data_IF_649453678368
#
_entry.id   IF_649453678368
#
_cell.length_a   1.000
_cell.length_b   1.000
_cell.length_c   1.000
_cell.angle_alpha   90.00
_cell.angle_beta   90.00
_cell.angle_gamma   90.00
#
_symmetry.space_group_name_H-M   'P 1'
#
loop_
_entity.id
_entity.type
_entity.pdbx_description
1 polymer ?
#
# COMPACT_ATOMS: atom_id res chain seq x y z
N UNK A 1 -13.07 22.26 16.42
CA UNK A 1 -12.01 22.36 15.06
C UNK A 1 -12.27 21.31 14.10
N UNK A 2 -11.98 21.23 12.83
CA UNK A 2 -12.54 20.18 12.39
C UNK A 2 -11.14 19.66 11.55
N UNK A 3 -11.07 18.20 11.43
CA UNK A 3 -10.15 17.10 11.11
C UNK A 3 -10.60 16.59 10.36
N UNK A 4 -9.88 16.76 8.56
CA UNK A 4 -10.07 15.81 7.42
C UNK A 4 -9.46 14.14 7.71
N UNK A 5 -9.98 13.37 6.65
CA UNK A 5 -9.46 12.02 6.48
C UNK A 5 -9.00 12.04 5.67
N UNK A 6 -8.82 12.76 4.41
CA UNK A 6 -7.91 12.78 3.18
C UNK A 6 -8.13 14.16 2.68
N UNK A 7 -7.14 14.37 1.69
CA UNK A 7 -6.86 15.75 0.97
C UNK A 7 -8.00 16.61 0.57
N UNK A 8 -8.99 15.51 -0.39
CA UNK A 8 -9.96 15.96 -0.67
C UNK A 8 -10.83 16.42 -0.29
N UNK A 9 -11.75 15.56 1.09
CA UNK A 9 -12.02 16.18 1.85
C UNK A 9 -11.87 17.10 2.52
N UNK A 10 -10.33 17.46 2.73
CA UNK A 10 -10.43 19.31 3.09
C UNK A 10 -10.51 20.09 2.26
N UNK A 11 -10.20 19.63 1.13
CA UNK A 11 -10.34 21.16 -0.05
C UNK A 11 -12.03 20.95 -0.15
N UNK A 12 -12.39 20.37 -0.07
CA UNK A 12 -14.28 20.41 -0.09
C UNK A 12 -14.92 20.93 1.05
N UNK A 13 -14.27 20.83 2.44
CA UNK A 13 -14.97 22.18 3.06
C UNK A 13 -14.16 23.34 3.45
N UNK A 14 -12.87 23.33 2.75
CA UNK A 14 -12.34 25.35 3.00
C UNK A 14 -13.32 25.64 1.40
N UNK A 15 -13.31 24.74 0.78
CA UNK A 15 -14.64 25.44 -0.85
C UNK A 15 -15.86 25.77 -0.09
N UNK A 16 -16.33 25.65 1.18
CA UNK A 16 -17.36 25.95 1.93
C UNK A 16 -17.07 26.88 2.85
N UNK A 17 -15.89 27.67 2.88
CA UNK A 17 -15.65 28.43 3.89
C UNK A 17 -15.23 27.63 5.52
N UNK A 18 -15.34 26.30 5.59
CA UNK A 18 -14.69 25.46 6.81
C UNK A 18 -13.43 24.68 6.95
N UNK A 19 -12.56 26.12 7.28
CA UNK A 19 -11.37 26.18 8.14
C UNK A 19 -11.09 24.11 8.36
N UNK A 20 -10.45 23.64 7.92
CA UNK A 20 -9.85 22.40 8.81
C UNK A 20 -8.43 22.33 9.37
N UNK A 21 -8.29 22.17 10.63
CA UNK A 21 -6.87 22.37 11.16
C UNK A 21 -6.53 20.67 10.99
N UNK A 22 -5.25 20.60 10.47
CA UNK A 22 -4.61 19.36 10.47
C UNK A 22 -5.55 18.36 9.21
N UNK A 23 -4.51 17.17 9.51
CA UNK A 23 -4.78 16.16 8.66
C UNK A 23 -4.31 14.55 9.16
N UNK A 24 -5.71 13.41 9.75
CA UNK A 24 -4.82 12.41 10.72
C UNK A 24 -5.53 11.07 9.68
N UNK A 25 -4.54 10.47 8.74
CA UNK A 25 -5.22 9.92 7.93
C UNK A 25 -5.40 8.15 8.90
N UNK A 26 -4.58 8.21 9.77
CA UNK A 26 -3.99 6.61 10.20
C UNK A 26 -3.86 6.60 11.62
N UNK A 27 -5.04 5.45 12.31
CA UNK A 27 -4.53 5.18 14.19
C UNK A 27 -4.06 4.63 14.15
N UNK A 28 -3.16 3.81 13.36
CA UNK A 28 -2.67 2.50 13.19
C UNK A 28 -1.36 2.29 13.65
N UNK A 29 -0.37 2.91 13.76
CA UNK A 29 0.95 2.54 14.13
C UNK A 29 1.48 4.20 14.85
N UNK A 30 2.08 3.82 15.81
CA UNK A 30 3.15 4.66 16.57
C UNK A 30 3.95 5.86 15.93
N UNK A 31 3.24 6.82 15.69
CA UNK A 31 3.57 7.60 14.11
C UNK A 31 4.54 8.60 15.11
N UNK A 32 5.27 8.62 16.17
CA UNK A 32 6.14 8.85 16.89
C UNK A 32 7.39 8.33 17.06
N UNK A 33 7.92 6.97 16.70
CA UNK A 33 8.10 6.03 16.72
C UNK A 33 9.42 5.06 15.79
N UNK A 34 8.95 5.95 14.66
CA UNK A 34 10.00 5.01 13.80
C UNK A 34 11.09 6.05 12.52
N UNK A 35 12.08 6.02 13.36
CA UNK A 35 13.46 6.33 12.67
C UNK A 35 13.81 5.42 12.34
N UNK A 36 13.62 4.09 11.47
CA UNK A 36 14.36 2.89 10.98
C UNK A 36 14.71 3.33 9.49
N UNK A 37 15.47 3.74 8.15
CA UNK A 37 14.98 3.67 6.89
C UNK A 37 15.84 2.27 6.82
N UNK A 38 15.05 1.98 5.66
CA UNK A 38 15.44 1.10 5.16
C UNK A 38 16.59 0.26 4.61
N UNK A 39 17.42 -0.52 4.82
CA UNK A 39 18.68 -0.82 3.91
C UNK A 39 18.27 -1.89 3.50
N UNK A 40 17.30 -2.09 2.63
CA UNK A 40 16.92 -3.42 1.68
C UNK A 40 17.14 -3.10 0.31
N UNK A 41 18.56 -3.46 -0.15
CA UNK A 41 18.84 -4.02 -1.30
C UNK A 41 19.45 -5.41 -0.99
N UNK A 42 18.17 -6.17 -1.64
CA UNK A 42 18.21 -7.56 -1.11
C UNK A 42 17.69 -7.69 -3.08
N UNK A 43 18.58 -8.80 -3.58
CA UNK A 43 19.04 -9.23 -4.70
C UNK A 43 17.34 -10.15 -5.31
N UNK A 44 16.61 -10.16 -3.56
CA UNK A 44 15.27 -11.32 -3.81
C UNK A 44 14.29 -9.89 -3.27
N UNK A 45 13.70 -9.45 -4.61
CA UNK A 45 12.70 -7.96 -4.02
C UNK A 45 11.33 -9.14 -3.56
N UNK A 46 10.74 -8.17 -2.37
CA UNK A 46 9.63 -9.11 -1.63
C UNK A 46 8.37 -7.60 -1.80
N UNK A 47 7.06 -8.45 -2.71
CA UNK A 47 6.09 -7.20 -2.72
C UNK A 47 5.20 -7.92 -1.92
N UNK A 48 4.66 -6.74 -1.68
CA UNK A 48 2.89 -7.15 -1.28
C UNK A 48 1.94 -6.88 -2.30
N UNK A 49 0.86 -7.92 -2.29
CA UNK A 49 0.41 -7.80 -3.69
C UNK A 49 -1.34 -7.53 -3.31
N UNK A 50 -1.64 -7.53 -1.74
CA UNK A 50 -2.86 -7.50 -1.18
C UNK A 50 -2.94 -6.89 0.43
N UNK A 51 -3.39 -6.22 1.05
CA UNK A 51 -3.63 -6.12 2.07
C UNK A 51 -5.16 -5.37 2.17
N UNK A 52 -5.76 -5.90 3.37
CA UNK A 52 -7.30 -5.92 4.02
C UNK A 52 -8.26 -6.73 3.44
N UNK A 53 -9.60 -6.09 3.79
CA UNK A 53 -10.70 -6.78 3.33
C UNK A 53 -10.35 -7.12 2.01
N UNK A 54 -10.85 -8.59 1.51
CA UNK A 54 -11.15 -8.55 -0.07
C UNK A 54 -12.11 -8.87 -0.65
N UNK A 55 -12.14 -8.08 -1.82
CA UNK A 55 -13.10 -7.50 -2.61
C UNK A 55 -12.82 -7.45 -4.67
N UNK A 56 -13.62 -7.68 -4.74
CA UNK A 56 -13.33 -7.62 -6.32
C UNK A 56 -12.53 -6.18 -6.81
N UNK A 57 -13.19 -5.29 -6.65
CA UNK A 57 -13.06 -3.46 -7.00
C UNK A 57 -11.37 -3.70 -5.92
N UNK A 58 -10.88 -3.90 -5.10
CA UNK A 58 -9.77 -3.86 -4.95
C UNK A 58 -8.62 -4.57 -5.30
N UNK A 59 -9.10 -5.03 -6.40
CA UNK A 59 -8.00 -6.07 -7.54
C UNK A 59 -7.69 -7.20 -6.66
N UNK A 60 -8.57 -7.94 -5.92
CA UNK A 60 -8.28 -9.29 -5.13
C UNK A 60 -8.76 -10.36 -6.27
N UNK A 61 -9.54 -10.57 -7.14
CA UNK A 61 -9.74 -11.42 -8.17
C UNK A 61 -8.41 -11.57 -9.20
N UNK A 62 -7.41 -10.37 -9.38
CA UNK A 62 -6.75 -10.71 -10.68
C UNK A 62 -5.38 -10.72 -9.53
N UNK A 63 -5.21 -11.18 -8.63
CA UNK A 63 -4.07 -12.00 -7.74
C UNK A 63 -3.45 -12.84 -8.21
N UNK A 64 -4.19 -14.23 -9.18
CA UNK A 64 -3.05 -15.19 -9.09
C UNK A 64 -3.00 -14.96 -10.38
N UNK A 65 -3.34 -14.09 -11.30
CA UNK A 65 -2.46 -13.82 -12.37
C UNK A 65 -1.02 -12.77 -12.42
N UNK A 66 -1.35 -11.60 -11.12
CA UNK A 66 -0.37 -10.86 -10.90
C UNK A 66 0.49 -11.91 -10.39
N UNK A 67 0.91 -12.52 -9.32
CA UNK A 67 1.33 -14.13 -8.81
C UNK A 67 1.82 -14.58 -9.46
N UNK A 68 1.41 -15.06 -11.01
CA UNK A 68 1.92 -15.42 -12.06
C UNK A 68 3.12 -14.60 -12.53
N UNK A 69 2.73 -13.45 -13.10
CA UNK A 69 3.14 -12.78 -13.73
C UNK A 69 4.72 -12.09 -13.10
N UNK A 70 5.23 -12.02 -11.73
CA UNK A 70 5.72 -11.22 -10.92
C UNK A 70 7.26 -12.89 -10.50
N UNK A 71 6.40 -14.26 -10.63
CA UNK A 71 7.32 -15.00 -10.50
C UNK A 71 8.15 -15.14 -11.73
N UNK A 72 7.57 -14.94 -13.09
CA UNK A 72 8.12 -14.86 -14.44
C UNK A 72 8.91 -13.66 -14.83
N UNK A 73 8.13 -12.84 -14.37
CA UNK A 73 9.39 -11.31 -14.29
C UNK A 73 10.31 -11.29 -13.63
N UNK A 74 10.72 -11.95 -12.55
CA UNK A 74 11.61 -12.42 -11.79
C UNK A 74 12.46 -13.73 -11.57
N UNK A 75 12.19 -14.24 -12.68
CA UNK A 75 12.61 -15.83 -12.85
C UNK A 75 12.74 -16.59 -11.58
N UNK A 76 11.89 -16.63 -10.73
CA UNK A 76 11.26 -16.93 -9.63
C UNK A 76 11.96 -16.54 -8.16
N UNK A 77 13.05 -15.84 -8.24
CA UNK A 77 13.70 -14.60 -7.14
C UNK A 77 13.07 -14.02 -6.93
N UNK A 78 11.69 -13.90 -6.15
CA UNK A 78 10.83 -12.37 -5.88
C UNK A 78 9.85 -13.88 -4.35
N UNK A 79 10.31 -12.48 -3.13
CA UNK A 79 8.82 -12.69 -2.53
C UNK A 79 7.30 -12.59 -2.36
N UNK A 80 7.11 -12.90 -2.58
CA UNK A 80 5.55 -12.25 -2.89
C UNK A 80 4.33 -12.43 -1.59
N UNK A 81 4.22 -11.48 -0.74
CA UNK A 81 2.82 -11.55 0.36
C UNK A 81 1.52 -11.36 -0.13
N UNK A 82 0.45 -11.94 -0.12
CA UNK A 82 -0.88 -11.62 0.21
C UNK A 82 -1.51 -11.80 1.76
N UNK A 83 -2.20 -10.51 2.14
CA UNK A 83 -2.89 -10.70 3.09
C UNK A 83 -4.45 -10.57 2.77
N UNK A 84 -5.08 -10.96 3.82
CA UNK A 84 -6.66 -10.63 3.20
C UNK A 84 -7.61 -10.85 4.65
N UNK A 85 -8.49 -10.63 4.52
CA UNK A 85 -9.34 -10.87 5.37
C UNK A 85 -10.75 -11.09 4.65
N UNK A 86 -11.73 -11.32 5.03
CA UNK A 86 -13.25 -12.14 4.40
C UNK A 86 -14.03 -11.12 5.56
N UNK A 87 -14.88 -10.17 5.66
CA UNK A 87 -16.02 -9.46 6.39
C UNK A 87 -16.92 -10.24 6.54
N UNK A 88 -17.12 -10.84 4.61
CA UNK A 88 -18.97 -11.40 4.74
C UNK A 88 -18.58 -12.95 3.95
N UNK A 89 -19.60 -13.58 3.76
CA UNK A 89 -19.16 -14.51 2.69
C UNK A 89 -19.64 -14.33 1.30
N UNK A 90 -18.15 -14.12 0.67
CA UNK A 90 -18.26 -13.89 -0.54
C UNK A 90 -17.67 -15.38 -1.69
N UNK A 91 -18.90 -15.81 -2.06
CA UNK A 91 -18.78 -17.30 -3.21
C UNK A 91 -18.53 -16.98 -4.23
N UNK A 92 -18.28 -15.48 -4.23
CA UNK A 92 -17.51 -15.56 -5.61
C UNK A 92 -16.29 -15.45 -5.63
N UNK A 93 -15.33 -15.35 -4.47
CA UNK A 93 -14.00 -14.89 -4.38
C UNK A 93 -13.53 -16.39 -3.98
N UNK A 94 -14.30 -17.54 -3.96
CA UNK A 94 -14.15 -18.62 -3.24
C UNK A 94 -12.60 -19.31 -4.64
N UNK A 95 -13.37 -19.44 -5.80
CA UNK A 95 -12.60 -19.91 -6.69
C UNK A 95 -10.77 -19.28 -6.77
N UNK A 96 -10.90 -17.92 -6.25
CA UNK A 96 -9.44 -17.62 -6.31
C UNK A 96 -8.96 -17.71 -5.00
N UNK A 97 -9.13 -17.64 -4.19
CA UNK A 97 -9.28 -18.46 -2.39
C UNK A 97 -8.33 -19.42 -2.78
N UNK A 98 -9.16 -20.78 -3.32
CA UNK A 98 -8.50 -21.45 -3.96
C UNK A 98 -7.56 -21.70 -4.68
N UNK A 99 -7.52 -21.21 -5.87
CA UNK A 99 -6.47 -21.05 -6.73
C UNK A 99 -5.06 -19.99 -5.88
N UNK A 100 -5.35 -19.11 -5.26
CA UNK A 100 -3.77 -18.68 -3.97
C UNK A 100 -3.80 -19.75 -2.85
N UNK A 101 -4.27 -20.51 -2.57
CA UNK A 101 -3.36 -21.54 -1.37
C UNK A 101 -2.59 -22.76 -2.55
N UNK A 102 -3.32 -23.17 -3.86
CA UNK A 102 -2.86 -24.16 -4.45
C UNK A 102 -1.20 -22.75 -5.03
N UNK A 103 -1.22 -21.92 -5.05
CA UNK A 103 -0.42 -21.39 -5.85
C UNK A 103 0.76 -21.04 -4.49
N UNK A 104 0.80 -20.92 -3.58
CA UNK A 104 1.18 -21.08 -2.32
C UNK A 104 1.84 -22.42 -1.88
N UNK A 105 1.25 -23.34 -2.03
CA UNK A 105 1.95 -24.72 -2.33
C UNK A 105 2.57 -25.11 -2.94
N UNK A 106 2.42 -24.67 -5.01
CA UNK A 106 3.01 -25.26 -5.79
C UNK A 106 4.52 -24.00 -6.02
N UNK A 107 4.20 -22.95 -5.03
CA UNK A 107 5.55 -21.80 -5.01
C UNK A 107 5.84 -21.74 -3.40
N UNK A 108 6.22 -22.28 -2.43
CA UNK A 108 6.49 -22.20 -1.26
C UNK A 108 7.46 -21.16 -0.72
N UNK A 109 8.44 -21.01 -1.61
CA UNK A 109 9.68 -20.03 -1.37
C UNK A 109 9.03 -18.35 -1.83
N UNK A 110 8.18 -18.52 -2.51
CA UNK A 110 7.78 -17.33 -3.32
C UNK A 110 6.29 -16.76 -2.88
N UNK A 111 5.45 -17.47 -2.44
CA UNK A 111 4.09 -17.52 -2.26
C UNK A 111 3.76 -17.27 -0.71
N UNK A 112 3.45 -15.95 -0.23
CA UNK A 112 3.03 -16.51 1.12
C UNK A 112 1.50 -16.27 1.61
N UNK A 113 0.40 -16.64 1.57
CA UNK A 113 -1.08 -16.19 1.85
C UNK A 113 -1.47 -16.04 3.21
N UNK A 114 -1.98 -14.62 3.95
CA UNK A 114 -2.61 -14.57 4.93
C UNK A 114 -4.12 -14.49 5.08
N UNK A 115 -4.73 -15.63 5.55
CA UNK A 115 -5.91 -15.34 5.37
C UNK A 115 -6.73 -14.79 6.64
N UNK A 116 -6.13 -13.67 7.84
CA UNK A 116 -6.18 -12.96 8.84
C UNK A 116 -5.71 -11.74 9.35
N UNK A 117 -6.42 -11.23 9.99
CA UNK A 117 -5.74 -9.88 10.50
C UNK A 117 -4.28 -10.02 11.02
N UNK A 118 -3.39 -9.16 10.38
CA UNK A 118 -1.77 -9.05 11.46
C UNK A 118 -2.05 -8.65 12.39
N UNK A 119 -1.59 -8.95 13.59
CA UNK A 119 -1.29 -7.83 14.73
C UNK A 119 -0.05 -7.05 14.24
N UNK A 120 -0.23 -6.15 14.77
CA UNK A 120 0.66 -4.86 15.31
C UNK A 120 2.18 -4.96 14.50
N UNK A 121 2.61 -5.80 15.57
CA UNK A 121 3.94 -6.78 14.81
C UNK A 121 4.25 -7.10 14.04
N UNK A 122 3.36 -7.82 13.61
CA UNK A 122 3.51 -8.60 12.47
C UNK A 122 3.32 -7.92 10.80
N UNK A 123 2.20 -6.97 10.99
CA UNK A 123 2.31 -5.79 10.31
C UNK A 123 3.72 -5.15 10.32
N UNK A 124 4.05 -4.49 11.19
CA UNK A 124 5.29 -3.79 11.21
C UNK A 124 6.28 -4.90 10.48
N UNK A 125 6.59 -6.06 11.08
CA UNK A 125 7.43 -7.09 10.44
C UNK A 125 7.96 -7.08 9.36
N UNK A 126 6.46 -7.05 8.82
CA UNK A 126 6.26 -7.68 7.07
C UNK A 126 6.40 -6.07 5.96
N UNK A 127 5.58 -4.94 6.34
CA UNK A 127 6.36 -4.03 6.09
C UNK A 127 7.62 -3.31 6.11
N UNK A 128 8.38 -3.86 7.25
CA UNK A 128 9.84 -3.26 7.25
C UNK A 128 10.80 -4.65 6.04
N UNK A 129 10.47 -5.76 5.45
CA UNK A 129 10.85 -6.34 4.85
C UNK A 129 10.87 -6.48 2.95
N UNK A 130 9.63 -5.45 2.82
CA UNK A 130 8.84 -5.54 1.73
C UNK A 130 10.03 -3.91 1.00
N UNK A 131 10.10 -4.57 -0.43
CA UNK A 131 10.66 -3.97 -1.27
C UNK A 131 9.69 -3.12 -2.50
N UNK A 132 8.20 -3.11 -2.03
CA UNK A 132 7.71 -2.24 -2.51
C UNK A 132 6.03 -3.21 -2.68
N UNK A 133 5.05 -2.23 -2.88
CA UNK A 133 3.89 -2.70 -2.61
C UNK A 133 2.84 -2.61 -4.21
N UNK A 134 2.32 -3.43 -4.80
CA UNK A 134 1.57 -3.65 -5.98
C UNK A 134 0.14 -3.60 -6.11
N UNK A 135 -0.51 -2.28 -6.41
CA UNK A 135 -1.90 -2.14 -6.78
C UNK A 135 -2.24 -2.17 -7.54
N UNK A 136 -3.02 -3.08 -7.63
CA UNK A 136 -4.05 -3.68 -8.51
C UNK A 136 -5.45 -2.59 -8.26
N UNK A 137 -6.06 -1.82 -7.74
CA UNK A 137 -7.22 -1.32 -7.64
C UNK A 137 -8.10 -0.86 -9.17
N UNK A 138 -9.34 -1.15 -9.04
CA UNK A 138 -10.58 -0.45 -9.87
C UNK A 138 -10.09 1.16 -10.17
N UNK A 139 -9.46 1.45 -11.55
CA UNK A 139 -9.11 2.66 -11.10
C UNK A 139 -10.42 3.64 -10.95
N UNK A 140 -11.60 3.20 -11.74
CA UNK A 140 -13.03 3.76 -11.74
C UNK A 140 -13.50 3.95 -10.34
N UNK A 141 -13.83 3.05 -9.64
CA UNK A 141 -13.70 2.90 -8.34
C UNK A 141 -13.14 3.15 -7.66
N UNK A 142 -11.86 3.41 -7.43
CA UNK A 142 -11.09 4.05 -6.54
C UNK A 142 -10.69 5.74 -7.00
N UNK A 143 -11.78 5.98 -7.69
CA UNK A 143 -11.60 7.17 -8.46
C UNK A 143 -11.18 8.58 -7.63
N UNK A 144 -11.96 8.41 -6.29
CA UNK A 144 -12.06 9.09 -4.96
C UNK A 144 -12.04 8.21 -4.14
N UNK A 145 -11.97 6.96 -3.85
CA UNK A 145 -11.75 6.29 -2.59
C UNK A 145 -10.61 6.28 -2.04
N UNK A 146 -10.39 6.80 -0.80
CA UNK A 146 -9.30 6.85 -0.08
C UNK A 146 -8.88 5.10 0.31
N UNK A 147 -7.34 5.02 0.42
CA UNK A 147 -6.72 3.83 1.23
C UNK A 147 -5.80 4.33 2.09
N UNK A 148 -5.22 3.28 2.79
CA UNK A 148 -4.88 3.41 4.21
C UNK A 148 -3.43 2.92 3.50
N UNK A 149 -3.45 2.19 2.63
CA UNK A 149 -2.38 1.71 2.22
C UNK A 149 -1.55 2.75 1.63
N UNK A 150 -2.00 3.84 0.99
CA UNK A 150 -0.96 4.99 0.99
C UNK A 150 -0.13 5.56 1.72
N UNK A 151 -0.50 5.62 2.93
CA UNK A 151 0.05 6.30 4.04
C UNK A 151 1.26 5.10 4.47
N UNK A 152 0.72 3.50 4.46
CA UNK A 152 1.18 2.98 5.05
C UNK A 152 2.76 2.76 4.58
N UNK A 153 2.53 3.18 2.96
CA UNK A 153 3.64 3.14 1.85
C UNK A 153 4.64 4.37 1.97
N UNK A 154 4.06 5.70 2.60
CA UNK A 154 4.98 6.54 2.74
C UNK A 154 5.21 6.62 4.34
N UNK A 155 4.95 5.81 5.39
CA UNK A 155 5.19 5.62 6.22
C UNK A 155 6.93 4.71 6.39
N UNK A 156 6.87 3.98 5.79
CA UNK A 156 8.03 2.78 5.00
C UNK A 156 9.03 3.07 4.35
N UNK A 157 8.21 4.04 3.30
CA UNK A 157 8.81 4.96 2.45
C UNK A 157 8.94 3.82 0.73
N UNK A 158 8.01 3.01 1.07
CA UNK A 158 7.49 1.84 -0.33
C UNK A 158 7.32 2.24 -1.44
N UNK A 159 7.68 2.01 -2.64
CA UNK A 159 7.37 2.16 -3.88
C UNK A 159 6.32 1.56 -4.06
N UNK A 160 4.79 2.45 -4.89
CA UNK A 160 3.70 1.80 -5.24
C UNK A 160 4.49 1.56 -6.39
N UNK A 161 3.53 0.12 -7.46
CA UNK A 161 3.62 -0.69 -8.63
C UNK A 161 2.09 -0.37 -9.29
N UNK A 162 1.89 0.34 -9.83
CA UNK A 162 0.37 0.62 -10.22
C UNK A 162 0.52 -0.08 -11.33
N UNK A 163 -0.53 -1.22 -11.36
CA UNK A 163 -0.94 -2.11 -12.39
C UNK A 163 -1.99 -1.82 -13.41
N UNK A 164 -2.25 -0.73 -13.33
CA UNK A 164 -3.08 0.07 -13.90
C UNK A 164 -3.15 1.11 -14.83
N UNK A 165 -3.29 1.48 -15.70
CA UNK A 165 -3.23 2.72 -16.49
C UNK A 165 -3.54 4.00 -16.41
N UNK A 166 -5.20 3.73 -15.42
CA UNK A 166 -5.73 5.40 -15.36
C UNK A 166 -5.41 5.94 -13.87
N UNK A 167 -5.05 7.10 -13.95
CA UNK A 167 -5.02 7.67 -12.74
C UNK A 167 -6.23 7.48 -11.74
N UNK A 168 -6.07 7.63 -10.30
CA UNK A 168 -7.03 7.35 -9.38
C UNK A 168 -6.56 7.90 -8.21
N UNK A 169 -7.45 8.49 -7.09
CA UNK A 169 -7.33 8.79 -5.76
C UNK A 169 -5.61 8.52 -5.61
N UNK A 170 -5.24 7.20 -5.46
CA UNK A 170 -4.17 7.00 -4.68
C UNK A 170 -2.78 7.35 -5.75
N UNK A 171 -2.56 7.59 -7.15
CA UNK A 171 -1.46 8.29 -7.33
C UNK A 171 -1.66 10.00 -7.14
N UNK A 172 -2.79 10.59 -6.73
CA UNK A 172 -2.51 11.98 -6.46
C UNK A 172 -1.96 11.81 -4.61
N UNK A 173 -2.35 11.10 -4.42
CA UNK A 173 -1.95 10.87 -3.22
C UNK A 173 -0.65 10.55 -2.75
N UNK A 174 -0.40 9.87 -3.67
CA UNK A 174 1.56 9.24 -3.54
C UNK A 174 2.49 10.42 -4.39
N UNK A 175 1.52 11.06 -4.89
CA UNK A 175 2.31 12.60 -5.41
C UNK A 175 2.45 13.54 -4.53
N UNK A 176 1.77 13.23 -3.68
CA UNK A 176 1.73 14.90 -2.78
C UNK A 176 2.15 14.21 -1.72
N UNK A 177 2.76 13.18 -1.55
CA UNK A 177 3.45 12.67 -0.32
C UNK A 177 5.08 12.19 -1.09
N UNK A 178 5.03 12.74 -1.93
CA UNK A 178 6.60 12.48 -2.61
C UNK A 178 7.39 10.84 -2.61
N UNK A 179 6.28 10.02 -3.00
CA UNK A 179 6.55 8.44 -3.04
C UNK A 179 7.14 7.90 -4.19
N UNK A 180 7.94 7.58 -4.71
CA UNK A 180 7.99 7.19 -5.94
C UNK A 180 6.87 5.98 -6.36
N UNK A 181 6.51 5.65 -7.77
CA UNK A 181 5.69 5.03 -8.30
C UNK A 181 6.41 4.34 -9.69
N UNK A 182 5.89 3.54 -9.71
CA UNK A 182 5.59 2.48 -10.97
C UNK A 182 4.83 2.26 -11.70
N UNK A 183 4.56 2.30 -12.91
CA UNK A 183 3.52 2.12 -13.80
C UNK A 183 3.33 0.19 -14.66
N UNK A 184 4.69 -0.43 -13.97
CA UNK A 184 4.78 -1.70 -14.36
C UNK A 184 5.98 -2.64 -13.22
N UNK A 185 5.59 -4.29 -13.35
CA UNK A 185 6.70 -4.41 -12.75
C UNK A 185 8.15 -4.87 -13.40
N UNK A 186 7.75 -4.22 -14.80
CA UNK A 186 9.26 -4.21 -15.54
C UNK A 186 9.95 -2.79 -14.85
N UNK A 187 9.00 -1.56 -15.10
CA UNK A 187 9.70 -0.37 -14.64
C UNK A 187 10.31 -0.38 -12.78
N UNK A 188 9.47 -1.05 -12.24
CA UNK A 188 10.53 -1.66 -11.19
C UNK A 188 11.62 -1.78 -11.13
N UNK A 189 11.53 -3.45 -11.83
CA UNK A 189 12.61 -4.33 -11.87
C UNK A 189 13.80 -3.66 -12.18
N UNK A 190 13.72 -2.42 -13.75
CA UNK A 190 14.63 -2.01 -14.35
C UNK A 190 15.20 -1.06 -13.62
N UNK A 191 14.41 -0.11 -12.96
CA UNK A 191 14.95 1.41 -12.20
C UNK A 191 15.06 0.93 -10.50
N UNK A 192 14.99 -0.28 -9.78
CA UNK A 192 14.95 -0.18 -8.51
C UNK A 192 16.71 0.03 -8.27
N UNK A 193 17.50 -0.27 -8.77
CA UNK A 193 18.78 -0.47 -9.12
C UNK A 193 19.60 1.22 -8.99
N UNK A 194 18.67 2.27 -9.57
CA UNK A 194 19.21 3.29 -10.20
C UNK A 194 18.72 4.65 -9.25
N UNK A 195 17.94 4.69 -8.11
CA UNK A 195 17.44 5.67 -7.10
C UNK A 195 17.97 5.85 -5.77
N UNK A 196 18.58 7.13 -5.18
CA UNK A 196 18.33 6.91 -3.73
C UNK A 196 16.43 7.04 -3.37
N UNK A 197 16.33 6.76 -2.14
CA UNK A 197 15.05 6.93 -1.57
C UNK A 197 14.78 8.64 -1.61
N UNK A 198 13.40 9.09 -2.06
CA UNK A 198 12.89 10.29 -2.52
C UNK A 198 13.27 11.20 -1.17
N UNK A 199 14.05 12.38 -0.96
CA UNK A 199 14.19 13.29 0.17
C UNK A 199 12.81 13.78 0.67
N UNK A 200 12.80 13.56 2.04
CA UNK A 200 11.45 14.13 2.74
C UNK A 200 10.86 15.71 2.18
N UNK A 201 10.47 15.58 1.32
CA UNK A 201 10.32 17.03 0.73
C UNK A 201 8.94 17.88 0.55
N UNK A 202 8.23 17.07 2.04
CA UNK A 202 6.96 17.99 1.48
C UNK A 202 6.07 18.66 2.94
N UNK A 203 5.61 19.60 3.36
CA UNK A 203 4.80 19.92 4.47
C UNK A 203 4.03 18.91 4.94
N UNK A 204 3.32 18.78 3.76
CA UNK A 204 2.42 17.65 3.92
C UNK A 204 2.86 16.19 4.15
N UNK A 205 3.69 15.30 4.11
CA UNK A 205 4.35 14.46 4.29
C UNK A 205 4.49 14.62 5.85
N UNK A 206 4.86 15.61 6.12
CA UNK A 206 5.68 16.20 7.93
C UNK A 206 4.70 16.22 8.60
N UNK A 207 3.63 16.75 8.52
CA UNK A 207 2.32 16.82 9.39
C UNK A 207 1.38 16.10 9.14
N UNK A 208 1.62 14.45 8.55
CA UNK A 208 0.66 13.59 8.01
C UNK A 208 1.26 12.54 9.44
N UNK A 209 2.33 12.68 9.95
CA UNK A 209 2.96 11.64 10.57
C UNK A 209 3.09 12.66 12.25
N UNK A 210 2.61 13.56 12.57
CA UNK A 210 2.07 14.70 14.13
C UNK A 210 1.76 13.93 14.70
N UNK A 211 2.05 13.82 16.00
CA UNK A 211 1.45 12.60 17.09
C UNK A 211 0.13 13.83 17.45
N UNK A 212 -0.84 12.74 17.18
CA UNK A 212 -2.54 13.23 17.29
C UNK A 212 -2.78 13.83 18.60
N UNK A 213 -1.79 13.27 19.76
CA UNK A 213 -1.85 14.11 21.05
C UNK A 213 -1.59 15.26 21.00
N UNK A 214 -0.56 15.71 20.04
CA UNK A 214 0.07 17.13 20.30
C UNK A 214 -1.38 17.93 19.33
N UNK A 215 -2.18 17.57 19.01
CA UNK A 215 -3.66 17.87 18.76
C UNK A 215 -4.81 18.18 19.67
N UNK A 216 -4.92 17.19 20.85
CA UNK A 216 -5.69 16.94 21.79
C UNK A 216 -5.42 18.06 22.56
N UNK A 217 -3.87 18.33 23.28
CA UNK A 217 -3.29 19.11 24.17
C UNK A 217 -3.17 20.10 24.03
N UNK A 218 -3.31 20.54 22.40
CA UNK A 218 -3.63 22.06 22.02
C UNK A 218 -5.20 23.03 22.08
#
# INVERSE_FOLDING_TARGET
ELFASDWEARVYYEDLGITIQGFHPCYLLPWSSLNKQKTTSSDTPHLLLYMGDAKENKGFLRLPEVITKAIAKFNGKVKLTVQYTLAWDYPELVPVINTLKRLEKEYPMQVHVHARFWSKDELQSVMATLSGIVCTYDSHTYQNKSSGLAWLCAYYYLPIIFMGQQRFWMHREIERLGITYYHSLTDFADKTNDKPMPTRCSSYYSNLFEDCLTWVVS
#
